data_IF_994336711793
#
_entry.id   IF_994336711793
#
_cell.length_a   1.000
_cell.length_b   1.000
_cell.length_c   1.000
_cell.angle_alpha   90.00
_cell.angle_beta   90.00
_cell.angle_gamma   90.00
#
_symmetry.space_group_name_H-M   'P 1'
#
loop_
_entity.id
_entity.type
_entity.pdbx_description
1 polymer ?
#
# COMPACT_ATOMS: atom_id res chain seq x y z
N UNK A 1 7.72 46.67 -57.44
CA UNK A 1 7.96 45.57 -56.11
C UNK A 1 8.49 46.31 -55.68
N UNK A 2 7.98 45.80 -53.91
CA UNK A 2 8.43 46.47 -52.57
C UNK A 2 9.28 45.30 -51.77
N UNK A 3 10.46 44.99 -51.75
CA UNK A 3 11.08 44.00 -50.84
C UNK A 3 10.36 43.68 -49.62
N UNK A 4 9.92 43.38 -49.21
CA UNK A 4 9.66 43.07 -47.21
C UNK A 4 10.36 42.44 -46.73
N UNK A 5 11.31 43.20 -45.77
CA UNK A 5 12.32 42.44 -45.15
C UNK A 5 11.39 41.31 -44.05
N UNK A 6 11.39 39.91 -44.00
CA UNK A 6 11.16 38.97 -43.30
C UNK A 6 11.88 39.23 -41.34
N UNK A 7 10.64 39.76 -41.05
CA UNK A 7 12.01 40.06 -39.63
C UNK A 7 11.78 38.56 -39.02
N UNK A 8 12.74 37.77 -38.70
CA UNK A 8 12.67 36.90 -38.09
C UNK A 8 13.24 36.79 -36.48
N UNK A 9 11.72 37.02 -35.77
CA UNK A 9 11.92 37.13 -34.26
C UNK A 9 12.57 36.37 -33.65
N UNK A 10 13.81 36.05 -33.70
CA UNK A 10 14.81 35.10 -32.88
C UNK A 10 13.97 35.72 -31.13
N UNK A 11 12.95 34.85 -31.08
CA UNK A 11 12.70 34.96 -29.13
C UNK A 11 13.67 34.38 -28.22
N UNK A 12 14.75 34.75 -27.76
CA UNK A 12 15.87 33.95 -27.04
C UNK A 12 15.63 33.67 -25.88
N UNK A 13 16.20 32.49 -25.20
CA UNK A 13 15.64 31.45 -23.98
C UNK A 13 15.29 32.61 -22.90
N UNK A 14 14.02 32.44 -22.50
CA UNK A 14 13.06 32.87 -21.76
C UNK A 14 14.20 33.10 -20.49
N UNK A 15 14.00 34.08 -19.15
CA UNK A 15 14.74 34.01 -17.85
C UNK A 15 14.43 32.74 -17.04
N UNK A 16 13.26 32.08 -17.43
CA UNK A 16 13.00 30.99 -16.55
C UNK A 16 13.68 29.78 -16.82
N UNK A 17 13.72 29.70 -18.71
CA UNK A 17 14.96 28.37 -19.60
C UNK A 17 16.21 28.56 -19.26
N UNK A 18 16.39 29.94 -18.76
CA UNK A 18 18.15 30.16 -18.54
C UNK A 18 18.22 29.96 -17.07
N UNK A 19 17.33 29.97 -16.75
CA UNK A 19 17.39 28.80 -14.97
C UNK A 19 17.16 27.67 -15.21
N UNK A 20 16.67 26.90 -15.62
CA UNK A 20 16.36 25.31 -16.11
C UNK A 20 17.72 24.72 -16.45
N UNK A 21 18.04 24.97 -17.26
CA UNK A 21 19.20 24.67 -18.01
C UNK A 21 20.64 24.77 -17.05
N UNK A 22 20.57 26.14 -16.27
CA UNK A 22 21.71 26.31 -15.33
C UNK A 22 21.67 24.76 -13.96
N UNK A 23 20.32 24.61 -13.46
CA UNK A 23 19.80 23.91 -12.53
C UNK A 23 20.24 22.60 -13.21
N UNK A 24 19.65 22.16 -14.50
CA UNK A 24 20.15 20.78 -15.19
C UNK A 24 21.67 20.57 -15.43
N UNK A 25 21.96 21.78 -15.35
CA UNK A 25 23.91 21.60 -16.12
C UNK A 25 24.57 21.43 -14.99
N UNK A 26 24.16 22.16 -13.67
CA UNK A 26 24.86 21.70 -12.03
C UNK A 26 24.12 20.79 -11.81
N UNK A 27 23.50 19.78 -11.67
CA UNK A 27 22.70 18.86 -11.12
C UNK A 27 23.59 18.11 -12.11
N UNK A 28 23.77 17.69 -13.35
CA UNK A 28 24.43 16.89 -14.31
C UNK A 28 25.56 15.99 -13.79
N UNK A 29 26.58 16.56 -13.18
CA UNK A 29 28.15 15.94 -12.36
C UNK A 29 27.07 14.79 -11.27
N UNK A 30 25.45 15.06 -10.79
CA UNK A 30 25.62 14.19 -9.54
C UNK A 30 24.09 13.17 -10.06
N UNK A 31 23.84 13.05 -11.34
CA UNK A 31 23.20 11.79 -11.53
C UNK A 31 23.12 10.90 -10.91
N UNK A 32 24.51 10.02 -10.99
CA UNK A 32 24.70 8.47 -10.26
C UNK A 32 24.34 8.27 -8.64
N UNK A 33 24.39 9.29 -8.38
CA UNK A 33 24.29 9.64 -6.63
C UNK A 33 22.09 9.39 -6.72
N UNK A 34 21.49 9.81 -8.32
CA UNK A 34 20.05 9.62 -7.49
C UNK A 34 18.87 8.31 -7.78
N UNK A 35 20.20 7.22 -8.58
CA UNK A 35 19.21 6.05 -8.17
C UNK A 35 19.30 5.27 -7.14
N UNK A 36 20.69 5.41 -6.32
CA UNK A 36 20.60 4.86 -4.63
C UNK A 36 19.37 6.02 -3.71
N UNK A 37 19.75 6.83 -4.13
CA UNK A 37 18.49 7.71 -3.27
C UNK A 37 17.12 7.31 -3.85
N UNK A 38 16.50 7.03 -5.02
CA UNK A 38 15.21 6.68 -5.17
C UNK A 38 14.93 5.37 -4.72
N UNK A 39 16.38 4.17 -4.75
CA UNK A 39 15.97 2.86 -4.16
C UNK A 39 15.81 2.98 -2.76
N UNK A 40 16.56 3.79 -1.63
CA UNK A 40 16.33 4.55 -0.33
C UNK A 40 15.38 5.02 -0.19
N UNK A 41 14.59 6.29 -0.89
CA UNK A 41 13.44 6.14 -1.00
C UNK A 41 12.28 5.81 -0.91
N UNK A 42 12.71 4.60 -1.74
CA UNK A 42 11.22 3.79 -1.87
C UNK A 42 11.47 2.38 -0.59
N UNK A 43 12.74 2.28 -0.11
CA UNK A 43 12.24 1.43 0.91
C UNK A 43 12.21 2.46 2.35
N UNK A 44 12.13 3.01 2.01
CA UNK A 44 11.83 4.47 3.58
C UNK A 44 10.36 4.85 3.63
N UNK A 45 9.52 5.14 2.11
CA UNK A 45 8.40 5.27 1.77
C UNK A 45 7.74 3.62 2.39
N UNK A 46 8.06 2.21 2.06
CA UNK A 46 7.72 1.29 2.35
C UNK A 46 7.52 0.76 3.96
N UNK A 47 8.19 1.35 4.70
CA UNK A 47 8.08 1.52 6.19
C UNK A 47 7.55 2.58 6.86
N UNK A 48 7.36 3.77 5.88
CA UNK A 48 6.51 5.04 6.67
C UNK A 48 5.29 4.92 5.85
N UNK A 49 4.64 3.98 5.02
CA UNK A 49 3.24 3.67 4.55
C UNK A 49 2.91 2.25 5.81
N UNK A 50 3.91 1.46 6.09
CA UNK A 50 3.56 0.11 7.04
C UNK A 50 3.41 0.73 8.44
N UNK A 51 4.01 2.08 8.74
CA UNK A 51 3.69 2.60 9.91
C UNK A 51 2.41 3.87 10.13
N UNK A 52 2.33 4.53 8.81
CA UNK A 52 1.78 5.77 8.96
C UNK A 52 0.67 5.35 7.64
N UNK A 53 -0.32 4.91 7.38
CA UNK A 53 -0.69 4.28 6.21
C UNK A 53 -1.24 6.21 5.38
N UNK A 54 -1.55 7.31 6.01
CA UNK A 54 -1.91 8.24 5.42
C UNK A 54 -0.66 9.09 4.19
N UNK A 55 0.90 8.88 4.99
CA UNK A 55 1.62 9.10 4.19
C UNK A 55 1.98 7.89 3.32
N UNK A 56 1.03 7.21 2.95
CA UNK A 56 1.20 6.06 1.62
C UNK A 56 0.11 6.70 0.71
N UNK A 57 -0.93 6.94 1.12
CA UNK A 57 -2.15 7.78 0.01
C UNK A 57 -1.65 9.16 -0.43
N UNK A 58 -0.57 9.95 0.37
CA UNK A 58 -0.10 11.10 0.22
C UNK A 58 1.05 11.14 -0.78
N UNK A 59 1.98 9.88 -0.74
CA UNK A 59 2.74 9.75 -1.65
C UNK A 59 2.23 9.17 -2.85
N UNK A 60 1.14 8.56 -3.02
CA UNK A 60 0.52 7.80 -4.45
C UNK A 60 -0.14 8.86 -4.96
N UNK A 61 -0.67 9.50 -3.79
CA UNK A 61 -1.41 10.97 -4.65
C UNK A 61 -0.37 11.68 -5.50
N UNK A 62 0.85 11.64 -4.58
CA UNK A 62 2.25 12.95 -5.31
C UNK A 62 2.35 12.08 -6.67
N UNK A 63 2.36 10.51 -6.40
CA UNK A 63 2.89 10.16 -7.88
C UNK A 63 1.98 9.99 -9.15
N UNK A 64 0.78 9.77 -8.43
CA UNK A 64 -0.39 10.29 -9.28
C UNK A 64 -0.38 11.30 -10.42
N UNK A 65 -0.17 12.50 -9.39
CA UNK A 65 -0.04 13.74 -9.74
C UNK A 65 1.17 14.22 -11.24
N UNK A 66 2.19 13.03 -10.60
CA UNK A 66 3.75 13.24 -11.65
C UNK A 66 3.30 12.67 -12.59
N UNK A 67 2.82 11.75 -12.61
CA UNK A 67 2.41 11.19 -13.78
C UNK A 67 0.98 11.91 -14.77
N UNK A 68 0.38 12.36 -14.04
CA UNK A 68 -0.52 14.01 -14.58
C UNK A 68 -0.45 14.83 -15.52
N UNK A 69 0.96 14.86 -14.90
CA UNK A 69 1.74 16.09 -15.10
C UNK A 69 3.30 15.79 -16.34
N UNK A 70 3.19 14.25 -16.52
CA UNK A 70 4.19 13.79 -17.76
C UNK A 70 3.26 13.43 -18.70
N UNK A 71 2.17 12.92 -18.65
CA UNK A 71 1.19 12.85 -19.66
C UNK A 71 0.46 14.03 -20.36
N UNK A 72 0.02 15.40 -19.71
CA UNK A 72 0.21 16.09 -20.13
C UNK A 72 1.03 17.16 -20.77
N UNK A 73 2.43 16.53 -20.67
CA UNK A 73 3.60 17.60 -21.62
C UNK A 73 3.40 17.30 -22.89
N UNK A 74 2.69 16.84 -23.47
CA UNK A 74 2.58 16.90 -24.38
C UNK A 74 1.44 18.02 -25.23
N UNK A 75 0.90 18.22 -24.40
CA UNK A 75 -0.46 19.02 -24.57
C UNK A 75 0.12 20.30 -23.98
N UNK A 76 0.81 20.19 -22.94
CA UNK A 76 1.01 21.68 -22.20
C UNK A 76 2.27 22.40 -23.46
N UNK A 77 2.91 21.25 -24.03
CA UNK A 77 4.06 21.54 -25.22
C UNK A 77 3.30 22.32 -25.85
N UNK A 78 2.10 21.76 -26.97
CA UNK A 78 1.40 21.99 -27.77
C UNK A 78 0.93 23.53 -27.61
N UNK A 79 0.01 23.69 -26.31
CA UNK A 79 -0.43 25.11 -25.41
C UNK A 79 0.70 26.49 -25.41
N UNK A 80 1.86 25.91 -25.33
CA UNK A 80 3.22 26.76 -25.28
C UNK A 80 3.30 27.32 -26.73
N UNK A 81 3.69 26.13 -28.07
CA UNK A 81 3.95 26.58 -28.89
C UNK A 81 2.96 27.70 -29.32
N UNK A 82 1.47 27.06 -29.30
CA UNK A 82 0.82 28.06 -30.16
C UNK A 82 1.08 29.04 -29.36
N UNK A 83 0.85 29.92 -28.32
CA UNK A 83 1.40 31.00 -27.76
C UNK A 83 2.78 31.78 -27.75
N UNK A 84 3.32 31.28 -28.85
CA UNK A 84 5.07 31.38 -28.85
C UNK A 84 6.06 31.22 -27.94
N UNK A 85 5.92 30.71 -26.68
CA UNK A 85 6.86 29.77 -26.02
C UNK A 85 7.41 28.78 -26.41
N UNK A 86 8.68 28.93 -26.01
CA UNK A 86 9.77 28.08 -26.95
C UNK A 86 9.37 26.73 -25.75
N UNK A 87 9.34 25.27 -26.43
CA UNK A 87 8.77 23.82 -26.12
C UNK A 87 10.37 23.34 -25.28
N UNK A 88 10.42 22.19 -24.43
CA UNK A 88 11.16 21.97 -23.70
C UNK A 88 12.43 20.78 -24.74
N UNK A 89 13.35 21.06 -24.58
CA UNK A 89 14.66 19.93 -25.65
C UNK A 89 13.82 18.85 -25.62
N UNK A 90 13.99 17.28 -25.96
CA UNK A 90 13.40 16.37 -26.35
C UNK A 90 14.40 15.34 -25.04
N UNK A 91 15.88 15.85 -25.09
CA UNK A 91 16.61 15.50 -24.11
C UNK A 91 16.38 15.65 -22.82
N UNK A 92 15.77 16.69 -22.59
CA UNK A 92 14.96 17.26 -21.15
C UNK A 92 13.63 16.57 -20.83
N UNK A 93 13.21 16.41 -21.26
CA UNK A 93 11.41 15.78 -21.71
C UNK A 93 12.05 14.11 -21.13
N UNK A 94 13.08 13.51 -22.16
CA UNK A 94 13.38 12.08 -22.24
C UNK A 94 13.98 11.63 -20.56
N UNK A 95 14.80 12.82 -19.78
CA UNK A 95 15.16 12.65 -18.19
C UNK A 95 14.35 12.78 -17.70
N UNK A 96 12.95 13.86 -17.35
CA UNK A 96 12.09 13.94 -16.80
C UNK A 96 11.32 12.53 -17.09
N UNK A 97 11.09 12.14 -17.93
CA UNK A 97 10.31 10.45 -17.83
C UNK A 97 11.67 9.38 -17.04
N UNK A 98 12.18 9.74 -17.53
CA UNK A 98 13.06 8.83 -16.83
C UNK A 98 13.42 8.99 -15.21
N UNK A 99 13.08 10.64 -14.49
CA UNK A 99 12.90 10.15 -13.30
C UNK A 99 11.51 9.86 -12.51
N UNK A 100 10.78 10.03 -13.27
CA UNK A 100 9.45 9.67 -13.15
C UNK A 100 9.05 8.21 -12.93
N UNK A 101 10.22 7.06 -14.12
CA UNK A 101 9.72 5.88 -14.21
C UNK A 101 10.87 5.33 -13.71
N UNK A 102 11.86 5.58 -13.08
CA UNK A 102 13.11 5.37 -11.73
C UNK A 102 12.27 5.47 -10.65
N UNK A 103 11.53 6.48 -9.91
CA UNK A 103 10.73 6.70 -8.94
C UNK A 103 9.20 5.79 -9.04
N UNK A 104 8.63 5.41 -10.15
CA UNK A 104 7.92 4.59 -9.77
C UNK A 104 8.09 3.32 -9.84
N UNK A 105 9.21 3.03 -10.24
CA UNK A 105 9.48 1.35 -10.38
C UNK A 105 10.62 1.24 -8.81
N UNK A 106 11.00 2.00 -8.23
CA UNK A 106 11.88 2.03 -7.05
C UNK A 106 10.37 2.48 -5.93
N UNK A 107 9.36 2.90 -5.70
CA UNK A 107 8.52 3.05 -4.91
C UNK A 107 7.57 1.90 -5.02
N UNK A 108 7.15 1.03 -6.09
CA UNK A 108 6.26 -0.02 -6.38
C UNK A 108 7.31 -1.13 -6.00
N UNK A 109 8.72 -1.43 -6.40
CA UNK A 109 9.58 -2.76 -6.09
C UNK A 109 9.38 -3.20 -4.78
N UNK A 110 9.43 -2.55 -3.03
CA UNK A 110 9.25 -2.95 -2.11
C UNK A 110 8.11 -3.87 -1.73
N UNK A 111 6.94 -3.64 -2.65
CA UNK A 111 5.72 -3.91 -2.04
C UNK A 111 5.91 -5.39 -3.16
N UNK A 112 6.05 -5.34 -4.20
CA UNK A 112 6.26 -6.11 -5.61
C UNK A 112 7.39 -7.45 -4.20
N UNK A 113 8.12 -6.94 -4.08
CA UNK A 113 9.06 -7.78 -3.33
C UNK A 113 8.81 -8.97 -2.02
N UNK A 114 7.82 -7.74 -1.66
CA UNK A 114 7.70 -8.50 0.36
C UNK A 114 5.64 -9.44 -0.60
N UNK A 115 5.44 -8.95 -1.66
CA UNK A 115 4.32 -9.45 -1.84
C UNK A 115 3.94 -10.60 -3.00
N UNK A 116 5.32 -10.97 -3.55
CA UNK A 116 5.23 -11.93 -4.22
C UNK A 116 5.82 -13.30 -3.60
N UNK A 117 4.93 -14.24 -3.83
CA UNK A 117 5.24 -16.13 -3.84
C UNK A 117 6.05 -16.50 -4.42
N UNK A 118 7.22 -16.88 -4.25
CA UNK A 118 8.42 -16.89 -5.15
C UNK A 118 8.42 -17.75 -5.53
N UNK A 119 7.71 -19.20 -5.29
CA UNK A 119 7.49 -20.37 -5.49
C UNK A 119 6.37 -20.70 -6.56
N UNK A 120 5.66 -19.36 -7.40
CA UNK A 120 4.66 -19.30 -8.10
C UNK A 120 5.43 -18.29 -9.51
N UNK A 121 4.30 -18.73 -10.06
CA UNK A 121 4.68 -17.94 -11.91
C UNK A 121 4.95 -15.88 -11.24
N UNK A 122 4.53 -15.49 -10.08
CA UNK A 122 4.94 -14.09 -9.45
C UNK A 122 5.85 -13.97 -9.76
N UNK A 123 7.31 -14.73 -9.39
CA UNK A 123 8.38 -14.56 -9.32
C UNK A 123 8.78 -14.12 -11.11
N UNK A 124 8.48 -14.67 -11.77
CA UNK A 124 8.38 -14.10 -13.39
C UNK A 124 8.29 -12.34 -13.63
N UNK A 125 6.92 -12.31 -12.97
CA UNK A 125 6.89 -11.12 -12.98
C UNK A 125 7.55 -9.67 -12.46
N UNK A 126 7.58 -10.26 -11.12
CA UNK A 126 8.56 -9.50 -10.45
C UNK A 126 9.94 -9.00 -10.82
N UNK A 127 10.69 -10.28 -11.02
CA UNK A 127 11.76 -10.18 -11.89
C UNK A 127 11.96 -9.44 -12.66
N UNK A 128 10.89 -9.33 -13.81
CA UNK A 128 10.71 -9.07 -14.52
C UNK A 128 10.70 -6.79 -14.67
N UNK A 129 10.12 -6.90 -13.24
CA UNK A 129 10.12 -5.28 -12.79
C UNK A 129 11.45 -5.04 -12.45
N UNK A 130 11.98 -6.02 -12.04
CA UNK A 130 13.29 -5.39 -10.85
C UNK A 130 14.56 -4.97 -12.38
N UNK A 131 14.45 -6.05 -13.12
CA UNK A 131 14.95 -5.60 -14.63
C UNK A 131 14.66 -4.05 -15.19
N UNK A 132 13.30 -4.06 -15.34
CA UNK A 132 12.92 -2.55 -15.33
C UNK A 132 13.66 -1.59 -15.10
N UNK A 133 13.93 -1.90 -13.46
CA UNK A 133 13.89 -1.12 -12.67
C UNK A 133 15.60 -0.68 -12.72
N UNK A 134 16.36 -1.85 -13.00
CA UNK A 134 17.73 -1.66 -13.30
C UNK A 134 18.07 -0.89 -14.65
N UNK A 135 17.27 -1.26 -15.94
CA UNK A 135 17.35 -0.73 -17.04
C UNK A 135 16.72 0.92 -16.83
N UNK A 136 15.85 1.27 -15.78
CA UNK A 136 15.73 2.84 -15.45
C UNK A 136 17.13 3.50 -15.35
N UNK A 137 18.52 2.70 -14.57
CA UNK A 137 18.74 3.27 -13.84
C UNK A 137 20.53 3.32 -15.18
N UNK A 138 20.14 2.60 -15.98
CA UNK A 138 20.96 2.45 -17.37
C UNK A 138 21.26 3.03 -18.16
N UNK A 139 21.43 4.79 -18.30
CA UNK A 139 21.70 5.57 -18.75
C UNK A 139 22.02 5.38 -20.88
N UNK A 140 23.30 4.33 -20.54
CA UNK A 140 22.95 4.53 -22.39
C UNK A 140 21.98 3.19 -22.47
N UNK A 141 21.94 2.49 -21.63
CA UNK A 141 20.91 1.83 -22.34
C UNK A 141 19.28 2.16 -22.68
N UNK A 142 18.86 2.92 -21.27
CA UNK A 142 17.41 3.46 -21.57
C UNK A 142 17.38 4.51 -22.85
N UNK A 143 18.51 5.49 -22.97
CA UNK A 143 17.90 6.17 -24.06
C UNK A 143 18.15 5.47 -25.67
N UNK A 144 19.02 4.07 -25.38
CA UNK A 144 19.15 3.34 -27.20
C UNK A 144 17.91 3.07 -26.55
N UNK A 145 16.92 2.69 -25.72
CA UNK A 145 15.59 2.01 -25.67
C UNK A 145 14.60 3.28 -26.61
N UNK A 146 14.69 4.83 -25.87
CA UNK A 146 13.89 5.97 -26.40
C UNK A 146 13.76 6.11 -27.83
N UNK A 147 15.30 5.93 -28.43
CA UNK A 147 15.51 6.61 -29.66
C UNK A 147 15.22 5.40 -30.47
N UNK A 148 16.53 4.15 -30.57
CA UNK A 148 15.78 3.16 -31.22
C UNK A 148 15.09 2.21 -31.60
N UNK A 149 15.04 1.22 -30.25
CA UNK A 149 13.49 1.02 -29.67
C UNK A 149 12.71 1.04 -29.39
N UNK A 150 11.69 2.36 -30.07
CA UNK A 150 10.67 3.00 -29.64
C UNK A 150 9.29 2.23 -29.14
N UNK A 151 9.22 1.02 -29.61
CA UNK A 151 8.58 -0.28 -29.43
C UNK A 151 8.60 -0.78 -27.71
N UNK A 152 9.68 -0.78 -27.51
CA UNK A 152 9.97 -1.68 -26.46
C UNK A 152 10.11 -0.32 -25.02
N UNK A 153 10.12 0.76 -25.68
CA UNK A 153 9.97 2.07 -24.53
C UNK A 153 8.50 2.26 -24.54
N UNK A 154 7.88 2.15 -25.53
CA UNK A 154 6.31 2.61 -25.01
C UNK A 154 5.54 0.93 -24.27
N UNK A 155 6.37 -0.19 -24.45
CA UNK A 155 5.78 -1.45 -23.49
C UNK A 155 6.50 -1.18 -21.95
N UNK A 156 7.81 -1.00 -22.06
CA UNK A 156 8.17 -0.15 -21.00
C UNK A 156 7.20 0.97 -20.02
N UNK A 157 7.26 2.25 -20.85
CA UNK A 157 6.55 3.16 -20.08
C UNK A 157 4.74 2.63 -19.53
N UNK A 158 4.16 2.17 -20.71
CA UNK A 158 2.54 1.14 -20.58
C UNK A 158 2.91 -0.07 -19.11
N UNK A 159 4.23 -0.57 -18.86
CA UNK A 159 4.42 -1.09 -17.70
C UNK A 159 4.48 -0.15 -16.55
N UNK A 160 5.47 0.89 -16.27
CA UNK A 160 4.90 1.86 -15.42
C UNK A 160 3.62 2.31 -14.85
N UNK A 161 3.04 2.70 -16.21
CA UNK A 161 1.86 3.21 -15.87
C UNK A 161 0.81 1.89 -15.38
N UNK A 162 1.13 0.93 -15.69
CA UNK A 162 0.08 -0.08 -14.90
C UNK A 162 0.89 -0.47 -13.68
N UNK A 163 1.90 -0.71 -13.28
CA UNK A 163 2.38 -0.84 -11.71
C UNK A 163 1.71 0.38 -10.98
N UNK A 164 1.87 1.77 -11.24
CA UNK A 164 1.29 2.91 -10.75
C UNK A 164 -0.20 2.55 -10.58
N UNK A 165 -0.23 2.40 -11.25
CA UNK A 165 -2.13 2.44 -10.93
C UNK A 165 -2.77 0.89 -10.33
N UNK A 166 -1.96 0.08 -10.41
CA UNK A 166 -2.02 -1.12 -9.48
C UNK A 166 -1.96 -1.25 -8.10
N UNK A 167 -0.70 -0.03 -7.71
CA UNK A 167 -0.37 -0.10 -6.59
C UNK A 167 -1.13 0.69 -6.10
N UNK A 168 -1.36 2.00 -6.39
CA UNK A 168 -2.27 3.47 -5.55
C UNK A 168 -3.84 3.15 -5.63
N UNK A 169 -4.24 2.32 -6.25
CA UNK A 169 -6.05 2.18 -6.46
C UNK A 169 -6.34 1.44 -5.21
N UNK A 170 -5.64 0.39 -4.82
CA UNK A 170 -6.49 -0.20 -3.18
C UNK A 170 -5.98 0.95 -2.35
N UNK A 171 -4.61 1.78 -2.22
CA UNK A 171 -4.21 2.74 -1.25
C UNK A 171 -5.07 4.02 -0.80
N UNK A 172 -5.55 4.54 -2.26
CA UNK A 172 -6.37 5.37 -2.03
C UNK A 172 -7.99 5.65 -2.61
N UNK A 173 -8.17 4.67 -3.17
CA UNK A 173 -9.98 4.29 -3.52
C UNK A 173 -10.30 3.11 -2.96
N UNK A 174 -9.59 2.18 -2.35
CA UNK A 174 -9.82 1.17 -1.00
C UNK A 174 -10.57 -0.19 -2.26
N UNK A 175 -10.28 -0.19 -3.32
CA UNK A 175 -10.42 -0.85 -4.46
C UNK A 175 -10.12 -2.52 -3.93
N UNK A 176 -10.89 -3.42 -4.50
CA UNK A 176 -9.81 -4.31 -4.44
C UNK A 176 -8.81 -5.29 -5.55
N UNK A 177 -8.11 -5.80 -5.21
CA UNK A 177 -7.15 -6.71 -5.90
C UNK A 177 -7.63 -6.55 -7.44
N UNK A 178 -8.57 -7.45 -7.95
CA UNK A 178 -9.00 -7.74 -8.95
C UNK A 178 -9.55 -6.34 -9.66
N UNK A 179 -10.32 -5.56 -8.71
CA UNK A 179 -10.82 -4.44 -9.51
C UNK A 179 -9.63 -3.26 -10.08
N UNK A 180 -8.37 -3.31 -8.82
CA UNK A 180 -7.32 -2.49 -9.36
C UNK A 180 -6.42 -2.68 -10.72
N UNK A 181 -6.61 -4.49 -10.57
CA UNK A 181 -5.55 -4.56 -11.82
C UNK A 181 -6.82 -4.65 -13.03
N UNK A 182 -8.07 -5.31 -12.73
CA UNK A 182 -8.50 -4.36 -14.17
C UNK A 182 -8.52 -3.07 -14.52
N UNK A 183 -8.53 -2.41 -13.84
CA UNK A 183 -8.25 -0.92 -13.79
C UNK A 183 -6.69 0.24 -14.35
N UNK A 184 -5.65 -0.94 -13.80
CA UNK A 184 -4.75 -1.10 -14.48
C UNK A 184 -4.12 -1.03 -15.54
N UNK A 185 -4.68 -2.78 -15.96
CA UNK A 185 -5.36 -2.93 -17.50
C UNK A 185 -5.30 -1.75 -18.15
N UNK A 186 -6.22 -1.35 -18.27
CA UNK A 186 -7.41 -0.57 -18.82
C UNK A 186 -6.38 0.73 -18.71
N UNK A 187 -6.00 1.96 -17.62
CA UNK A 187 -4.84 2.38 -17.85
C UNK A 187 -3.69 2.36 -18.69
N UNK A 188 -3.48 1.35 -18.70
CA UNK A 188 -1.82 0.61 -19.56
C UNK A 188 -2.45 0.93 -21.06
N UNK A 189 -3.62 0.31 -21.16
CA UNK A 189 -4.15 0.37 -22.91
C UNK A 189 -4.48 1.43 -23.11
N UNK A 190 -5.31 2.91 -22.39
CA UNK A 190 -5.75 4.23 -22.90
C UNK A 190 -4.39 4.84 -23.05
N UNK A 191 -3.25 5.22 -22.47
CA UNK A 191 -2.48 5.76 -22.15
C UNK A 191 -1.56 5.53 -22.90
N UNK A 192 -1.22 3.93 -23.45
CA UNK A 192 -0.07 3.58 -24.39
C UNK A 192 -0.85 4.32 -26.03
N UNK A 193 -2.20 4.01 -26.06
CA UNK A 193 -2.83 3.97 -27.41
C UNK A 193 -2.25 5.22 -28.68
N UNK A 194 -2.41 6.54 -28.00
CA UNK A 194 -2.14 7.53 -28.92
C UNK A 194 -0.59 7.54 -29.47
N UNK A 195 0.36 7.22 -28.27
CA UNK A 195 1.98 6.48 -28.74
C UNK A 195 1.70 5.34 -29.70
N UNK A 196 0.84 4.61 -29.29
CA UNK A 196 1.03 3.23 -30.01
C UNK A 196 0.54 3.59 -31.82
N UNK A 197 -0.66 4.70 -31.57
CA UNK A 197 -1.41 4.82 -32.93
C UNK A 197 -0.18 6.11 -33.79
N UNK A 198 0.37 6.46 -32.97
CA UNK A 198 1.88 7.40 -33.87
C UNK A 198 2.74 6.59 -34.23
N UNK A 199 2.78 5.46 -33.33
CA UNK A 199 4.13 4.67 -33.92
C UNK A 199 3.99 3.85 -35.37
N UNK A 200 2.42 3.60 -35.50
CA UNK A 200 2.19 3.16 -36.37
C UNK A 200 1.24 3.87 -37.52
N UNK A 201 1.74 4.89 -37.67
CA UNK A 201 1.25 5.68 -38.95
C UNK A 201 1.95 5.59 -40.02
N UNK A 202 2.01 6.04 -41.07
CA UNK A 202 0.52 6.19 -41.53
C UNK A 202 -0.34 5.31 -41.59
N UNK A 203 -1.89 5.17 -41.32
CA UNK A 203 -3.07 3.92 -41.01
C UNK A 203 -3.07 3.57 -42.34
N UNK A 204 -2.95 2.13 -42.19
CA UNK A 204 -3.67 1.29 -43.94
C UNK A 204 -4.59 0.46 -42.91
N UNK A 205 -5.47 -0.13 -44.06
CA UNK A 205 -6.75 -0.74 -43.71
C UNK A 205 -5.95 -2.45 -42.61
N UNK A 206 -4.79 -2.71 -43.63
CA UNK A 206 -3.81 -3.77 -42.39
C UNK A 206 -3.36 -3.39 -41.31
N UNK A 207 -3.24 -1.93 -41.18
CA UNK A 207 -3.00 -1.90 -39.31
C UNK A 207 -4.11 -1.78 -38.82
N UNK A 208 -4.76 -1.28 -39.16
CA UNK A 208 -6.39 -1.03 -38.24
C UNK A 208 -6.71 -2.68 -38.29
N UNK A 209 -6.48 -3.17 -39.09
CA UNK A 209 -7.31 -4.95 -38.80
C UNK A 209 -6.04 -5.73 -37.92
N UNK A 210 -5.17 -5.37 -37.71
CA UNK A 210 -4.08 -5.61 -37.07
C UNK A 210 -3.99 -5.30 -35.31
N UNK A 211 -4.64 -4.22 -35.24
CA UNK A 211 -5.00 -3.30 -33.76
C UNK A 211 -6.07 -3.72 -34.02
N UNK A 212 -7.33 -3.94 -34.00
CA UNK A 212 -8.47 -4.62 -34.08
C UNK A 212 -7.99 -6.04 -33.81
N UNK A 213 -7.04 -6.99 -34.21
CA UNK A 213 -6.74 -7.82 -33.35
C UNK A 213 -5.89 -8.27 -32.44
N UNK A 214 -4.91 -7.03 -32.62
CA UNK A 214 -3.95 -7.52 -31.27
C UNK A 214 -4.44 -6.98 -29.86
N UNK A 215 -5.52 -6.26 -29.71
CA UNK A 215 -5.79 -5.22 -28.53
C UNK A 215 -6.68 -6.35 -27.62
N UNK A 216 -7.59 -7.22 -28.58
CA UNK A 216 -8.33 -8.11 -27.05
C UNK A 216 -7.59 -9.30 -27.27
N UNK A 217 -6.39 -9.30 -27.75
CA UNK A 217 -5.39 -10.59 -27.55
C UNK A 217 -4.21 -10.12 -26.36
N UNK A 218 -4.31 -8.72 -26.58
CA UNK A 218 -3.50 -8.25 -25.28
C UNK A 218 -3.62 -8.61 -24.33
N UNK A 219 -5.92 -8.26 -24.60
CA UNK A 219 -5.97 -8.08 -23.16
C UNK A 219 -6.45 -9.44 -22.30
N UNK A 220 -6.67 -10.17 -23.17
CA UNK A 220 -6.69 -11.80 -22.98
C UNK A 220 -5.73 -12.03 -22.35
N UNK A 221 -4.29 -11.63 -22.91
CA UNK A 221 -3.26 -11.98 -22.30
C UNK A 221 -2.82 -11.63 -20.93
N UNK A 222 -3.35 -9.97 -20.68
CA UNK A 222 -3.28 -9.42 -19.36
C UNK A 222 -4.30 -10.52 -18.08
N UNK A 223 -5.29 -10.82 -18.95
CA UNK A 223 -6.54 -11.30 -17.98
C UNK A 223 -5.92 -12.63 -17.56
N UNK A 224 -5.37 -13.23 -18.31
CA UNK A 224 -4.65 -14.90 -18.16
C UNK A 224 -3.71 -14.60 -17.14
N UNK A 225 -2.45 -13.65 -17.41
CA UNK A 225 -1.50 -13.24 -16.56
C UNK A 225 -1.59 -12.45 -15.30
N UNK A 226 -2.99 -12.51 -14.91
CA UNK A 226 -3.18 -12.10 -13.40
C UNK A 226 -3.32 -12.40 -12.68
N UNK A 227 -2.95 -13.85 -12.66
CA UNK A 227 -2.46 -15.14 -11.67
C UNK A 227 -0.72 -14.68 -11.57
N UNK A 228 0.05 -14.29 -12.38
CA UNK A 228 1.30 -14.04 -12.38
C UNK A 228 1.41 -12.49 -11.61
N UNK A 229 0.76 -11.82 -11.35
CA UNK A 229 0.64 -10.43 -10.63
C UNK A 229 0.54 -10.25 -9.48
N UNK A 230 1.60 -10.38 -8.39
CA UNK A 230 1.43 -10.28 -6.89
C UNK A 230 0.73 -9.20 -6.60
N UNK A 231 -0.29 -9.37 -5.19
CA UNK A 231 -1.72 -8.47 -5.17
C UNK A 231 -0.63 -7.80 -4.02
N UNK A 232 -0.20 -6.71 -4.57
CA UNK A 232 0.61 -5.73 -4.64
C UNK A 232 0.74 -4.88 -2.78
N UNK A 233 -0.33 -5.15 -2.42
CA UNK A 233 -1.11 -4.15 -0.77
C UNK A 233 -1.13 -5.32 0.10
N UNK A 234 -1.47 -6.61 -0.36
CA UNK A 234 -1.84 -7.82 0.73
C UNK A 234 -0.52 -8.80 0.90
N UNK A 235 -0.26 -8.65 1.96
CA UNK A 235 0.98 -10.28 2.56
C UNK A 235 0.28 -10.99 3.65
N UNK A 236 0.79 -12.05 3.88
CA UNK A 236 0.74 -12.73 4.96
C UNK A 236 1.66 -12.10 6.20
N UNK A 237 0.85 -11.86 6.87
CA UNK A 237 2.11 -11.59 8.13
C UNK A 237 2.63 -12.91 8.98
N UNK A 238 1.59 -13.65 9.28
CA UNK A 238 2.03 -14.60 9.66
C UNK A 238 1.05 -15.69 9.39
N UNK A 239 1.41 -17.33 9.60
CA UNK A 239 0.20 -18.52 9.49
C UNK A 239 0.10 -19.43 10.50
N UNK A 240 -0.52 -20.30 11.17
CA UNK A 240 -0.63 -21.35 11.86
C UNK A 240 -1.23 -22.24 11.93
N UNK A 241 -1.17 -23.71 11.70
CA UNK A 241 -1.87 -24.92 11.64
C UNK A 241 -2.13 -25.42 13.41
N UNK A 242 -2.78 -25.93 14.08
CA UNK A 242 -3.54 -26.00 15.09
C UNK A 242 -5.06 -27.12 14.76
N UNK A 243 -5.13 -27.67 16.00
CA UNK A 243 -6.35 -28.66 16.13
C UNK A 243 -7.11 -28.03 16.74
N UNK A 244 -7.10 -27.35 17.61
CA UNK A 244 -8.19 -26.23 18.46
C UNK A 244 -7.94 -24.79 17.97
N UNK A 245 -9.02 -23.77 18.36
CA UNK A 245 -9.27 -22.83 17.89
C UNK A 245 -9.29 -21.73 19.22
N UNK A 246 -9.38 -20.60 18.98
CA UNK A 246 -10.39 -19.91 20.16
C UNK A 246 -11.03 -18.90 19.35
N UNK A 247 -12.35 -18.51 19.41
CA UNK A 247 -12.87 -17.63 18.57
C UNK A 247 -13.34 -16.40 19.01
N UNK A 248 -13.10 -16.43 20.04
CA UNK A 248 -13.35 -15.22 20.84
C UNK A 248 -11.73 -14.31 20.90
N UNK A 249 -10.42 -14.76 21.32
CA UNK A 249 -9.25 -13.98 21.11
C UNK A 249 -8.88 -14.26 19.79
N UNK A 250 -9.43 -15.33 18.90
CA UNK A 250 -8.86 -14.99 17.67
C UNK A 250 -7.63 -16.10 17.36
N UNK A 251 -7.46 -16.98 18.09
CA UNK A 251 -5.63 -17.32 18.43
C UNK A 251 -5.78 -18.73 17.92
N UNK A 252 -5.19 -19.69 17.07
CA UNK A 252 -4.84 -20.68 17.42
C UNK A 252 -4.63 -21.66 18.60
N UNK A 253 -4.38 -23.01 19.05
CA UNK A 253 -4.18 -23.23 20.04
C UNK A 253 -4.45 -25.17 20.25
N UNK A 254 -3.75 -25.45 21.16
CA UNK A 254 -3.35 -26.92 21.37
C UNK A 254 -2.40 -27.44 20.35
N UNK A 255 -1.53 -28.46 20.43
CA UNK A 255 -0.49 -29.16 19.87
C UNK A 255 -1.19 -30.70 19.22
N UNK A 256 -1.14 -30.61 17.91
CA UNK A 256 -1.37 -32.23 17.39
C UNK A 256 -0.40 -32.80 16.45
N UNK A 257 0.03 -33.99 16.11
CA UNK A 257 1.20 -34.46 15.07
C UNK A 257 0.15 -35.01 14.13
N UNK A 258 0.54 -34.39 13.03
CA UNK A 258 -0.73 -34.61 11.79
C UNK A 258 -0.30 -36.05 10.80
N UNK A 259 -0.96 -37.22 11.78
CA UNK A 259 -1.17 -38.74 11.20
C UNK A 259 -2.56 -38.66 10.76
N UNK A 260 -2.94 -39.37 10.23
CA UNK A 260 -3.98 -39.45 9.21
C UNK A 260 -5.56 -40.09 10.17
N UNK A 261 -5.52 -40.40 11.19
CA UNK A 261 -6.22 -40.47 11.97
C UNK A 261 -6.42 -39.33 13.20
N UNK A 262 -5.48 -38.69 13.50
CA UNK A 262 -5.15 -37.63 14.08
C UNK A 262 -6.14 -36.52 13.36
N UNK A 263 -5.89 -36.30 11.73
CA UNK A 263 -6.68 -35.18 11.42
C UNK A 263 -8.27 -35.59 11.05
N UNK A 264 -8.45 -36.94 10.69
CA UNK A 264 -9.54 -37.46 10.65
C UNK A 264 -10.79 -37.53 11.77
N UNK A 265 -9.84 -37.70 12.87
CA UNK A 265 -10.87 -37.28 14.26
C UNK A 265 -11.06 -35.98 14.89
N UNK A 266 -9.88 -34.85 14.28
CA UNK A 266 -9.72 -33.52 15.08
C UNK A 266 -10.36 -32.44 13.91
N UNK A 267 -10.24 -32.75 12.77
CA UNK A 267 -9.74 -31.84 11.67
C UNK A 267 -8.61 -30.99 12.07
N UNK A 268 -8.41 -30.05 11.55
CA UNK A 268 -7.31 -29.14 11.14
C UNK A 268 -8.03 -27.71 10.99
N UNK A 269 -7.25 -26.72 12.04
CA UNK A 269 -7.75 -25.21 11.24
C UNK A 269 -6.68 -25.01 10.94
N UNK A 270 -6.27 -23.77 9.76
CA UNK A 270 -5.62 -23.51 9.25
C UNK A 270 -5.94 -21.21 9.89
N UNK A 271 -4.80 -21.15 10.24
CA UNK A 271 -4.87 -19.53 10.89
C UNK A 271 -4.44 -18.86 9.70
N UNK A 272 -4.64 -17.45 9.18
CA UNK A 272 -3.80 -16.71 8.50
C UNK A 272 -3.98 -15.04 8.96
N UNK A 273 -2.51 -14.40 9.44
CA UNK A 273 -2.95 -13.03 9.36
C UNK A 273 -2.93 -12.35 8.33
N UNK A 274 -3.35 -12.01 7.48
CA UNK A 274 -3.04 -11.45 6.09
C UNK A 274 -3.26 -9.02 7.14
N UNK A 275 -2.44 -8.67 6.28
CA UNK A 275 -2.11 -6.95 6.08
C UNK A 275 -2.81 -6.70 4.86
N UNK A 276 -3.77 -5.41 5.13
CA UNK A 276 -4.31 -5.09 4.20
C UNK A 276 -4.60 -3.33 4.38
N UNK A 277 -4.32 -2.39 3.85
CA UNK A 277 -4.77 -0.88 3.76
C UNK A 277 -6.23 -0.85 4.83
N UNK A 278 -6.20 0.22 5.41
CA UNK A 278 -7.45 0.28 6.06
C UNK A 278 -8.39 0.79 5.05
N UNK A 279 -9.82 0.23 5.25
CA UNK A 279 -11.05 0.30 4.70
C UNK A 279 -10.64 -0.57 2.89
N UNK A 280 -9.88 -1.27 2.96
CA UNK A 280 -9.64 -2.20 1.92
C UNK A 280 -10.77 -3.67 2.38
N UNK A 281 -11.43 -4.10 1.79
CA UNK A 281 -12.39 -5.06 1.41
C UNK A 281 -11.87 -6.43 0.46
N UNK A 282 -11.65 -7.76 0.63
CA UNK A 282 -11.32 -8.64 -0.49
C UNK A 282 -11.44 -9.91 0.21
N UNK A 283 -12.05 -10.55 -0.82
CA UNK A 283 -12.66 -12.24 -0.37
C UNK A 283 -11.03 -12.75 -0.90
N UNK A 284 -10.86 -13.50 0.54
CA UNK A 284 -9.68 -14.63 0.12
C UNK A 284 -9.89 -16.07 0.15
N UNK A 285 -9.21 -16.88 -0.17
CA UNK A 285 -9.77 -18.26 -0.50
C UNK A 285 -8.54 -19.33 -0.23
N UNK A 286 -8.84 -20.02 0.14
CA UNK A 286 -7.82 -21.07 1.22
C UNK A 286 -8.03 -22.68 0.33
N UNK A 287 -7.23 -22.46 -0.12
CA UNK A 287 -7.57 -23.51 -1.43
C UNK A 287 -6.43 -24.93 -0.87
N UNK A 288 -7.14 -25.78 -0.42
CA UNK A 288 -6.66 -26.96 0.50
C UNK A 288 -6.53 -27.75 -0.60
N UNK A 289 -4.82 -28.36 -1.02
CA UNK A 289 -4.54 -29.49 -1.83
C UNK A 289 -3.94 -30.68 -0.89
N UNK A 290 -4.11 -31.25 -1.38
CA UNK A 290 -3.54 -33.00 -1.67
C UNK A 290 -2.46 -33.73 -2.50
N UNK A 291 -1.56 -33.55 -2.53
CA UNK A 291 -0.59 -34.22 -3.58
C UNK A 291 -0.72 -33.10 -5.03
N UNK A 292 -1.05 -32.18 -5.04
CA UNK A 292 -1.23 -31.14 -6.11
C UNK A 292 -2.43 -30.92 -6.77
N UNK A 293 -3.78 -32.20 -6.27
CA UNK A 293 -4.82 -31.75 -6.44
C UNK A 293 -5.31 -30.54 -5.87
N UNK A 294 -6.60 -30.49 -6.30
CA UNK A 294 -7.54 -29.56 -5.09
C UNK A 294 -8.80 -30.03 -4.40
N UNK A 295 -8.72 -30.26 -3.31
CA UNK A 295 -9.69 -30.56 -2.59
C UNK A 295 -11.22 -29.91 -2.30
N UNK A 296 -10.43 -29.25 -1.61
CA UNK A 296 -11.11 -27.66 -0.76
C UNK A 296 -10.97 -26.64 -1.09
N UNK A 297 -11.97 -25.88 -1.34
CA UNK A 297 -11.76 -23.86 -1.69
C UNK A 297 -12.36 -23.66 -0.82
N UNK A 298 -12.32 -22.67 0.24
CA UNK A 298 -13.03 -22.25 1.33
C UNK A 298 -13.26 -20.83 1.10
N UNK A 299 -13.67 -19.99 0.94
CA UNK A 299 -13.76 -18.48 0.42
C UNK A 299 -13.73 -17.57 2.23
N UNK A 300 -13.33 -16.19 2.35
CA UNK A 300 -13.09 -15.48 3.41
C UNK A 300 -13.38 -14.03 3.08
N UNK A 301 -14.30 -13.55 3.97
CA UNK A 301 -14.06 -11.92 3.84
C UNK A 301 -12.75 -11.67 4.55
N UNK A 302 -12.03 -10.59 4.29
CA UNK A 302 -11.32 -9.81 4.97
C UNK A 302 -11.43 -8.38 5.00
N UNK A 303 -10.88 -7.52 5.92
CA UNK A 303 -11.53 -6.12 6.06
C UNK A 303 -10.20 -5.54 6.55
N UNK A 304 -9.73 -4.54 6.02
CA UNK A 304 -8.20 -4.32 6.19
C UNK A 304 -7.91 -3.08 7.44
N UNK A 305 -7.29 -2.32 8.25
CA UNK A 305 -7.27 -1.69 9.00
C UNK A 305 -6.55 -2.05 10.36
N UNK A 306 -5.92 -3.36 10.27
CA UNK A 306 -4.59 -3.21 11.56
C UNK A 306 -3.40 -3.71 11.02
N UNK A 307 -2.60 -3.20 11.96
CA UNK A 307 -1.35 -3.24 11.50
C UNK A 307 -0.73 -4.36 11.79
N UNK A 308 -1.41 -5.79 12.01
CA UNK A 308 -0.65 -6.77 12.25
C UNK A 308 -1.10 -7.95 11.32
N UNK A 309 -2.74 -7.20 10.46
CA UNK A 309 -2.95 -7.59 9.44
C UNK A 309 -4.71 -8.21 10.09
N UNK A 310 -5.41 -9.12 9.36
CA UNK A 310 -6.85 -9.06 9.99
C UNK A 310 -6.63 -10.79 9.77
N UNK A 311 -7.35 -11.08 11.05
CA UNK A 311 -7.12 -12.63 11.42
C UNK A 311 -8.03 -13.43 10.96
N UNK A 312 -7.95 -14.36 9.95
CA UNK A 312 -8.85 -15.40 9.08
C UNK A 312 -8.76 -16.61 9.65
N UNK A 313 -9.25 -17.70 8.92
CA UNK A 313 -9.19 -18.74 9.60
C UNK A 313 -10.14 -19.75 9.00
N UNK A 314 -9.93 -20.99 8.44
CA UNK A 314 -10.57 -22.40 7.99
C UNK A 314 -10.24 -23.48 8.80
N UNK A 315 -11.28 -24.27 9.12
CA UNK A 315 -11.62 -25.60 9.73
C UNK A 315 -11.89 -26.71 8.60
N UNK A 316 -10.63 -27.77 7.84
CA UNK A 316 -11.22 -28.32 7.17
C UNK A 316 -11.27 -29.46 8.36
N UNK A 317 -12.80 -30.09 8.38
CA UNK A 317 -13.12 -31.36 9.33
C UNK A 317 -13.04 -32.78 8.32
N UNK A 318 -13.73 -32.94 6.87
CA UNK A 318 -14.07 -34.18 6.19
C UNK A 318 -11.99 -34.54 5.37
N UNK A 319 -11.74 -35.43 5.85
CA UNK A 319 -10.13 -35.67 5.23
C UNK A 319 -10.68 -36.51 4.68
N UNK A 320 -9.88 -36.92 3.52
CA UNK A 320 -9.96 -38.03 2.25
C UNK A 320 -9.37 -39.27 3.31
N UNK A 321 -9.91 -40.53 3.34
CA UNK A 321 -9.76 -41.88 4.06
C UNK A 321 -7.99 -42.22 3.43
N UNK A 322 -7.32 -41.77 2.60
CA UNK A 322 -6.12 -41.62 2.16
C UNK A 322 -5.75 -40.53 2.36
N UNK A 323 -5.31 -39.81 3.80
CA UNK A 323 -5.07 -38.31 3.76
C UNK A 323 -3.79 -38.16 4.03
N UNK A 324 -2.54 -39.55 3.95
CA UNK A 324 -1.38 -39.31 3.81
C UNK A 324 -0.78 -38.92 2.68
N UNK A 325 0.73 -38.35 2.95
CA UNK A 325 1.27 -37.15 2.13
C UNK A 325 1.59 -35.65 2.06
N UNK A 326 1.78 -35.55 1.35
CA UNK A 326 1.96 -33.88 1.39
C UNK A 326 0.49 -32.59 1.06
N UNK A 327 0.90 -32.01 1.87
CA UNK A 327 -0.74 -31.18 2.01
C UNK A 327 0.33 -29.74 1.86
N UNK A 328 -0.90 -28.85 0.76
CA UNK A 328 -0.55 -27.24 0.81
C UNK A 328 -1.90 -26.80 1.12
N UNK A 329 -2.07 -25.73 1.64
CA UNK A 329 -3.23 -24.43 1.09
C UNK A 329 -2.36 -23.46 0.81
N UNK A 330 -2.90 -23.10 -0.38
CA UNK A 330 -3.01 -22.08 -1.34
C UNK A 330 -3.79 -20.73 -0.93
N UNK A 331 -2.99 -19.58 0.02
CA UNK A 331 -3.68 -18.48 0.67
C UNK A 331 -3.85 -17.60 -0.89
N UNK A 332 -5.63 -17.35 -1.48
CA UNK A 332 -5.42 -16.45 -2.97
C UNK A 332 -6.51 -15.22 -2.42
N UNK A 333 -6.23 -14.55 -3.64
CA UNK A 333 -7.31 -13.39 -3.77
C UNK A 333 -8.49 -14.47 -4.30
N UNK A 334 -9.72 -13.84 -4.39
CA UNK A 334 -11.14 -14.15 -5.67
C UNK A 334 -10.14 -13.94 -6.59
N UNK A 335 -9.57 -13.36 -7.23
CA UNK A 335 -8.94 -12.55 -8.22
C UNK A 335 -8.13 -14.16 -9.17
N UNK A 336 -7.87 -15.06 -7.72
CA UNK A 336 -6.72 -16.10 -8.12
C UNK A 336 -5.26 -15.78 -7.94
N UNK A 337 -4.70 -14.63 -6.95
CA UNK A 337 -3.30 -14.17 -6.99
C UNK A 337 -3.11 -14.67 -5.79
N UNK A 338 -1.94 -15.26 -6.01
CA UNK A 338 -1.64 -16.08 -4.10
C UNK A 338 -1.07 -14.94 -3.56
N UNK A 339 -1.29 -15.04 -2.18
CA UNK A 339 -1.17 -14.10 -1.20
C UNK A 339 -0.28 -14.53 0.01
N UNK A 340 0.15 -16.04 -0.26
CA UNK A 340 0.78 -17.20 0.40
C UNK A 340 0.20 -18.45 0.17
N UNK A 341 1.20 -19.27 1.07
CA UNK A 341 1.31 -20.84 1.19
C UNK A 341 1.95 -21.71 2.28
N UNK A 342 0.91 -22.27 2.48
CA UNK A 342 1.28 -23.20 4.03
C UNK A 342 1.41 -24.75 3.42
N UNK A 343 2.43 -25.30 3.93
CA UNK A 343 2.40 -26.81 3.37
C UNK A 343 2.74 -27.15 4.81
N UNK A 344 2.48 -28.62 4.82
CA UNK A 344 2.13 -29.73 5.59
C UNK A 344 2.78 -31.27 5.29
N UNK A 345 2.86 -31.75 5.72
CA UNK A 345 3.25 -33.68 5.90
C UNK A 345 1.89 -34.20 6.62
N UNK A 346 0.84 -35.29 6.19
CA UNK A 346 0.33 -36.00 7.33
C UNK A 346 1.09 -37.50 6.44
N UNK A 347 1.54 -37.88 8.06
CA UNK A 347 2.32 -39.50 7.96
C UNK A 347 1.93 -40.12 9.18
N UNK A 348 1.92 -41.59 9.45
CA UNK A 348 1.78 -42.03 10.40
C UNK A 348 3.15 -42.37 11.16
N UNK A 349 3.94 -42.06 10.44
CA UNK A 349 5.65 -41.79 10.61
C UNK A 349 5.57 -40.42 11.34
N UNK A 350 5.48 -40.07 13.00
CA UNK A 350 5.64 -39.18 13.49
C UNK A 350 6.78 -38.49 13.58
N UNK A 351 8.32 -38.99 12.83
CA UNK A 351 9.52 -38.03 12.32
C UNK A 351 9.07 -37.54 11.00
N UNK A 352 8.27 -37.91 10.18
CA UNK A 352 7.74 -37.03 9.17
C UNK A 352 6.47 -36.23 8.96
N UNK A 353 5.51 -36.69 9.91
CA UNK A 353 4.39 -35.98 10.26
C UNK A 353 4.82 -34.40 10.77
N UNK A 354 4.08 -33.23 10.00
CA UNK A 354 4.14 -32.16 10.77
C UNK A 354 3.95 -32.03 12.31
N UNK A 355 3.93 -30.99 12.70
CA UNK A 355 3.50 -30.72 14.40
C UNK A 355 2.40 -29.46 13.99
N UNK A 356 1.16 -29.94 14.11
CA UNK A 356 0.51 -28.13 14.65
C UNK A 356 0.15 -27.74 15.22
N UNK A 357 1.17 -27.18 15.94
CA UNK A 357 0.99 -26.82 17.66
C UNK A 357 0.50 -25.43 17.60
N UNK A 358 -0.24 -24.65 16.73
CA UNK A 358 -0.60 -23.34 16.83
C UNK A 358 0.50 -21.92 16.91
N UNK A 359 1.63 -22.75 17.01
CA UNK A 359 2.45 -21.25 17.08
C UNK A 359 2.95 -20.84 15.40
N UNK A 360 2.17 -19.02 15.90
CA UNK A 360 2.36 -18.34 14.43
C UNK A 360 3.36 -17.90 13.52
N UNK A 361 3.73 -18.57 12.76
CA UNK A 361 5.34 -18.48 11.99
C UNK A 361 5.11 -17.17 11.00
N UNK A 362 5.60 -16.09 11.04
CA UNK A 362 5.82 -15.41 10.16
C UNK A 362 6.06 -16.19 8.61
N UNK A 363 5.79 -15.14 7.15
CA UNK A 363 6.18 -15.77 5.91
C UNK A 363 7.71 -15.75 5.85
N UNK A 364 8.19 -16.63 5.16
CA UNK A 364 9.54 -16.15 4.56
C UNK A 364 9.24 -15.16 3.14
N UNK A 365 10.19 -14.43 3.03
CA UNK A 365 10.12 -13.44 2.18
C UNK A 365 11.15 -14.26 0.88
N UNK A 366 12.39 -13.52 0.25
CA UNK A 366 12.82 -13.81 -0.47
C UNK A 366 13.09 -15.23 -0.42
N UNK A 367 13.75 -15.82 -1.24
CA UNK A 367 14.36 -17.34 -0.88
C UNK A 367 15.35 -17.74 -0.42
N UNK A 368 16.36 -18.08 0.08
CA UNK A 368 17.44 -17.86 0.85
C UNK A 368 17.35 -16.59 1.61
N UNK A 369 17.04 -15.94 1.89
CA UNK A 369 17.03 -14.38 2.86
C UNK A 369 16.66 -14.57 3.63
N UNK A 370 16.59 -15.10 5.18
CA UNK A 370 16.00 -14.54 6.07
C UNK A 370 15.63 -13.50 6.52
N UNK A 371 15.12 -12.32 6.05
CA UNK A 371 15.31 -11.07 6.10
C UNK A 371 13.80 -10.93 6.66
N UNK A 372 13.89 -11.26 7.71
CA UNK A 372 12.73 -10.98 9.11
C UNK A 372 11.91 -9.46 9.49
N UNK A 373 12.58 -8.73 8.70
CA UNK A 373 12.72 -7.46 8.94
C UNK A 373 11.37 -6.33 7.72
N UNK A 374 11.35 -7.44 6.14
CA UNK A 374 10.12 -6.77 5.69
C UNK A 374 8.57 -7.20 6.23
N UNK A 375 8.47 -8.46 6.76
CA UNK A 375 7.35 -8.83 7.47
C UNK A 375 7.66 -8.27 8.74
N UNK A 376 6.66 -7.68 9.14
CA UNK A 376 6.74 -6.97 10.68
C UNK A 376 6.21 -8.05 11.71
N UNK A 377 6.94 -7.68 12.98
CA UNK A 377 6.25 -8.79 13.72
C UNK A 377 4.80 -8.64 14.56
N UNK A 378 3.99 -10.18 14.65
CA UNK A 378 2.72 -9.73 15.37
C UNK A 378 3.08 -9.44 16.57
N UNK A 379 3.58 -8.56 17.38
CA UNK A 379 3.80 -8.40 18.40
C UNK A 379 2.43 -9.32 19.25
N UNK A 380 3.16 -10.31 20.13
CA UNK A 380 2.96 -11.32 21.25
C UNK A 380 2.32 -10.13 22.01
N UNK A 381 1.67 -10.47 22.90
CA UNK A 381 0.87 -9.26 23.50
C UNK A 381 1.81 -8.89 24.47
N UNK A 382 2.42 -8.08 24.73
CA UNK A 382 2.52 -6.99 25.62
C UNK A 382 1.88 -5.34 25.94
N UNK A 383 1.63 -5.38 26.89
CA UNK A 383 0.34 -4.44 26.91
C UNK A 383 1.22 -3.30 27.09
N UNK A 384 1.44 -2.70 25.73
CA UNK A 384 1.43 -1.32 25.39
C UNK A 384 0.40 -0.28 25.46
N UNK A 385 0.36 -0.17 26.10
CA UNK A 385 -0.69 1.39 26.70
C UNK A 385 0.16 2.37 26.07
N UNK A 386 -0.62 3.33 25.46
CA UNK A 386 -0.23 4.26 24.84
C UNK A 386 0.90 5.31 26.03
N UNK A 387 1.71 5.59 25.93
CA UNK A 387 2.83 6.53 27.06
C UNK A 387 1.68 7.31 27.35
N UNK A 388 0.75 8.21 26.95
CA UNK A 388 -0.37 8.98 27.09
C UNK A 388 -1.42 8.24 28.48
N UNK A 389 -1.57 7.54 28.15
CA UNK A 389 -2.05 6.46 29.30
C UNK A 389 -1.63 6.64 31.02
N UNK A 390 -0.58 5.91 30.48
CA UNK A 390 0.35 5.93 32.00
C UNK A 390 0.52 7.23 32.71
N UNK A 391 0.88 7.95 31.61
CA UNK A 391 0.82 9.57 32.41
C UNK A 391 -0.14 10.02 32.89
N UNK A 392 -1.31 9.98 32.44
CA UNK A 392 -2.65 10.25 32.79
C UNK A 392 -2.84 9.79 33.94
N UNK A 393 -2.41 8.40 34.24
CA UNK A 393 -2.85 7.65 35.24
C UNK A 393 -1.89 7.87 36.69
N UNK A 394 -0.98 7.70 36.54
CA UNK A 394 0.29 9.05 37.17
C UNK A 394 0.03 10.02 37.59
N UNK A 395 -0.33 10.87 36.28
CA UNK A 395 -0.76 12.66 37.01
C UNK A 395 -2.39 12.67 37.77
N UNK A 396 -3.15 11.47 37.45
CA UNK A 396 -4.33 11.66 38.25
C UNK A 396 -3.84 11.05 39.71
N UNK A 397 -3.22 9.83 39.95
CA UNK A 397 -2.63 9.32 41.24
C UNK A 397 -2.15 10.63 41.97
N UNK A 398 -1.16 11.35 41.35
CA UNK A 398 -0.70 12.29 41.96
C UNK A 398 -1.50 13.84 42.50
N UNK A 399 -2.40 13.79 41.35
CA UNK A 399 -3.90 14.81 41.73
C UNK A 399 -4.65 14.52 43.06
N UNK A 400 -4.80 13.12 43.19
CA UNK A 400 -5.82 12.24 44.04
C UNK A 400 -4.92 12.59 45.43
N UNK A 401 -3.63 12.01 45.33
CA UNK A 401 -2.58 12.70 46.48
C UNK A 401 -2.49 13.56 47.00
N UNK A 402 -2.26 14.92 46.61
CA UNK A 402 -2.10 16.51 46.56
C UNK A 402 -3.37 17.10 46.92
N UNK A 403 -4.78 16.20 46.77
CA UNK A 403 -6.09 16.77 47.27
C UNK A 403 -6.30 16.12 48.82
N UNK A 404 -6.18 14.95 48.86
CA UNK A 404 -6.37 14.28 50.46
C UNK A 404 -4.80 15.08 50.99
N UNK A 405 -3.94 15.65 50.46
CA UNK A 405 -2.95 16.15 51.50
C UNK A 405 -3.17 17.56 51.82
N UNK A 406 -4.11 18.13 50.58
CA UNK A 406 -4.69 19.54 51.34
C UNK A 406 -5.46 19.60 52.00
N UNK A 407 -6.27 18.51 51.69
CA UNK A 407 -7.87 18.51 52.99
C UNK A 407 -7.61 18.18 54.50
N UNK A 408 -6.34 16.95 54.50
CA UNK A 408 -5.76 16.43 55.72
C UNK A 408 -4.91 17.91 56.82
N UNK A 409 -4.51 18.77 55.67
CA UNK A 409 -3.99 20.11 56.11
C UNK A 409 -5.20 21.20 56.60
N UNK A 410 -6.41 21.15 56.21
CA UNK A 410 -7.50 22.02 56.38
C UNK A 410 -8.09 20.96 58.01
N UNK A 411 -8.02 19.96 58.02
CA UNK A 411 -8.72 19.53 59.32
C UNK A 411 -7.64 19.79 60.38
N UNK A 412 -5.88 20.00 59.90
CA UNK A 412 -4.89 20.53 61.16
C UNK A 412 -5.57 21.52 61.30
N UNK A 413 -5.63 22.63 60.52
CA UNK A 413 -5.84 24.21 60.62
C UNK A 413 -6.60 24.63 61.74
N UNK A 414 -7.63 23.44 61.79
CA UNK A 414 -9.41 24.10 62.48
C UNK A 414 -9.01 23.31 63.40
N UNK A 415 -8.12 22.81 64.29
CA UNK A 415 -7.86 21.96 65.44
C UNK A 415 -7.12 23.28 66.52
N UNK A 416 -6.27 24.20 65.74
CA UNK A 416 -5.05 24.89 66.57
C UNK A 416 -5.49 26.86 66.71
N UNK A 417 -6.93 26.93 66.52
CA UNK A 417 -7.30 28.57 66.58
C UNK A 417 -7.89 28.71 68.25
N UNK A 418 -6.60 29.75 69.41
CA UNK A 418 -7.54 30.06 69.86
C UNK A 418 -8.49 31.54 70.56
N UNK A 419 -8.85 31.68 71.52
CA UNK A 419 -10.11 32.06 71.73
C UNK A 419 -9.92 33.73 71.84
N UNK A 420 -10.56 34.77 71.43
CA UNK A 420 -10.69 36.03 71.97
C UNK A 420 -12.57 36.15 71.64
N UNK A 421 -12.69 37.25 72.50
CA UNK A 421 -14.04 37.35 73.48
C UNK A 421 -15.19 38.39 72.30
N UNK A 422 -16.57 38.64 72.96
CA UNK A 422 -17.01 39.62 73.26
C UNK A 422 -18.08 40.27 72.03
N UNK A 423 -19.32 40.12 72.41
CA UNK A 423 -20.03 41.31 72.12
C UNK A 423 -21.37 41.64 70.36
N UNK A 424 -22.52 41.24 69.79
CA UNK A 424 -23.68 42.06 69.61
C UNK A 424 -23.43 42.28 68.57
N UNK A 425 -24.74 41.42 67.70
CA UNK A 425 -26.21 42.01 67.32
C UNK A 425 -26.52 42.90 66.79
N UNK A 426 -27.94 43.35 66.28
CA UNK A 426 -28.60 42.25 65.09
C UNK A 426 -29.52 43.40 64.14
N UNK A 427 -29.95 42.27 63.19
CA UNK A 427 -30.91 41.66 62.78
C UNK A 427 -31.92 43.58 61.33
N UNK A 428 -32.27 42.92 60.50
CA UNK A 428 -33.32 44.08 59.30
C UNK A 428 -33.19 44.90 58.85
N UNK A 429 -33.64 45.47 57.74
CA UNK A 429 -34.92 44.83 56.70
C UNK A 429 -34.99 45.06 55.20
N UNK A 430 -35.77 44.79 54.96
CA UNK A 430 -36.11 45.33 53.38
C UNK A 430 -35.75 44.83 52.07
N UNK A 431 -36.53 44.90 50.73
CA UNK A 431 -37.77 44.72 50.70
C UNK A 431 -37.98 43.98 49.33
N UNK A 432 -39.64 43.67 48.79
CA UNK A 432 -39.67 42.91 47.83
C UNK A 432 -40.50 43.73 46.14
N UNK A 433 -40.13 43.67 45.75
CA UNK A 433 -40.81 43.78 43.82
C UNK A 433 -41.58 44.87 43.92
N UNK A 434 -42.68 44.81 42.47
CA UNK A 434 -42.14 45.19 41.01
C UNK A 434 -43.01 45.86 40.22
N UNK A 435 -42.80 46.40 39.08
CA UNK A 435 -43.65 46.66 38.09
C UNK A 435 -42.82 46.78 36.66
N UNK A 436 -44.07 46.44 35.79
CA UNK A 436 -43.38 46.29 34.18
C UNK A 436 -44.02 47.84 33.71
N UNK A 437 -44.16 48.12 32.29
CA UNK A 437 -43.55 47.64 30.98
C UNK A 437 -42.69 49.14 30.07
N UNK A 438 -42.13 48.62 28.93
CA UNK A 438 -42.48 49.12 27.99
C UNK A 438 -41.46 48.14 26.84
N UNK A 439 -41.93 48.20 25.76
CA UNK A 439 -41.46 47.85 23.96
C UNK A 439 -40.21 48.65 23.29
N UNK A 440 -39.85 48.43 22.56
CA UNK A 440 -39.57 49.07 20.66
C UNK A 440 -39.15 48.22 20.13
N UNK A 441 -39.46 47.83 18.95
CA UNK A 441 -38.19 47.68 17.76
C UNK A 441 -39.02 48.53 16.64
N UNK A 442 -38.22 48.92 15.24
CA UNK A 442 -38.50 47.97 14.59
C UNK A 442 -37.13 48.23 13.56
N UNK A 443 -36.79 47.18 12.29
CA UNK A 443 -36.06 47.34 11.44
C UNK A 443 -35.81 48.14 10.03
N UNK A 444 -34.51 47.79 9.88
CA UNK A 444 -34.64 48.32 8.27
C UNK A 444 -33.51 49.09 7.82
N UNK A 445 -32.05 48.68 6.97
CA UNK A 445 -31.63 49.06 6.10
C UNK A 445 -30.62 48.10 5.05
#
# INVERSE_FOLDING_TARGET
MSDMPVSSSFHGPTRIQRLVERWVARLRPWHWVWPPIAFIAGIASFFLVQRQQWLGVLLAVGMLLTWLLLLSESLIGRMMANRGYPTLPRGVTTFIAQMVHQETLFFTLPFLLATTVWTSGQAVFTVAMVVLAVLSILDPLYYRLADQRRALYLIFHAQCVFLLVLVTLPLVLHLSTGQSLLLASLAMVIVSLPSLLHLLRPMTRRRWLALMAILPVLASAAWLGRIWVPPATLWLSGSALSPQFDAAQRTPQGSLTLTPAAVANHGLYAYTAIHAPRGLREEVVHEWRHDGKLVDRIPLEIQGGRGEGYRAWTRKQNFPEDSAGRWRIDVMTAGGQSIGVIRFRVSDDESLATLANGNISPQMGLPGLRLRWLTARPEQGDSTRPLSEDIIEQVEEVVEQATQAVEQRQDDDEETAPAEDEETAPAEDEEAAPVEVEETTPAGS
#
